data_IF_863574548173
#
_entry.id   IF_863574548173
#
_cell.length_a   1.000
_cell.length_b   1.000
_cell.length_c   1.000
_cell.angle_alpha   90.00
_cell.angle_beta   90.00
_cell.angle_gamma   90.00
#
_symmetry.space_group_name_H-M   'P 1'
#
loop_
_entity.id
_entity.type
_entity.pdbx_description
1 polymer ?
#
# COMPACT_ATOMS: atom_id res chain seq x y z
N UNK A 1 -9.44 -39.17 8.53
CA UNK A 1 -8.78 -37.66 8.64
C UNK A 1 -8.97 -36.66 7.95
N UNK A 2 -9.71 -35.31 8.09
CA UNK A 2 -9.59 -34.77 7.02
C UNK A 2 -8.75 -33.76 6.90
N UNK A 3 -7.86 -33.97 6.11
CA UNK A 3 -6.35 -32.85 5.76
C UNK A 3 -6.94 -31.48 5.49
N UNK A 4 -7.38 -30.84 6.22
CA UNK A 4 -7.98 -29.46 6.08
C UNK A 4 -6.59 -28.55 5.76
N UNK A 5 -6.48 -28.26 4.70
CA UNK A 5 -5.36 -27.35 4.18
C UNK A 5 -6.23 -26.19 5.20
N UNK A 6 -5.83 -25.59 5.66
CA UNK A 6 -6.09 -24.28 5.86
C UNK A 6 -5.33 -23.43 5.20
N UNK A 7 -6.08 -22.64 3.83
CA UNK A 7 -5.43 -21.63 3.28
C UNK A 7 -5.47 -20.78 4.18
N UNK A 8 -4.17 -20.09 4.50
CA UNK A 8 -3.80 -18.98 5.70
C UNK A 8 -4.52 -17.71 4.95
N UNK A 9 -5.13 -17.41 5.32
CA UNK A 9 -5.87 -15.80 5.37
C UNK A 9 -5.17 -14.49 4.73
N UNK A 10 -5.64 -14.62 4.03
CA UNK A 10 -4.43 -13.85 2.76
C UNK A 10 -4.64 -12.29 2.90
N UNK A 11 -5.34 -11.69 3.98
CA UNK A 11 -5.04 -10.73 4.41
C UNK A 11 -4.24 -10.39 5.32
N UNK A 12 -3.74 -11.56 6.16
CA UNK A 12 -2.13 -11.23 7.17
C UNK A 12 -1.20 -11.11 6.21
N UNK A 13 -1.21 -11.43 4.75
CA UNK A 13 0.27 -11.30 4.04
C UNK A 13 0.35 -10.32 3.74
N UNK A 14 -0.57 -9.46 3.44
CA UNK A 14 -0.51 -7.86 3.40
C UNK A 14 0.02 -6.94 4.31
N UNK A 15 -1.17 -7.44 5.47
CA UNK A 15 -0.70 -6.67 6.62
C UNK A 15 0.53 -6.78 7.24
N UNK A 16 1.15 -8.32 7.16
CA UNK A 16 2.32 -8.63 7.56
C UNK A 16 3.78 -7.65 6.77
N UNK A 17 3.24 -7.68 5.36
CA UNK A 17 4.37 -7.19 4.63
C UNK A 17 4.31 -5.71 4.80
N UNK A 18 2.99 -5.31 4.94
CA UNK A 18 3.22 -3.74 4.85
C UNK A 18 4.19 -3.46 6.24
N UNK A 19 3.50 -3.87 7.44
CA UNK A 19 4.02 -3.86 8.79
C UNK A 19 5.41 -3.49 8.89
N UNK A 20 6.12 -4.65 8.17
CA UNK A 20 7.70 -5.08 8.03
C UNK A 20 8.35 -4.00 7.45
N UNK A 21 7.59 -3.88 5.99
CA UNK A 21 8.05 -2.24 5.70
C UNK A 21 8.14 -1.30 6.39
N UNK A 22 7.23 -0.49 7.19
CA UNK A 22 7.08 0.76 7.91
C UNK A 22 7.94 0.35 9.41
N UNK A 23 8.13 -1.17 9.98
CA UNK A 23 9.08 -1.13 10.79
C UNK A 23 10.65 -0.95 10.22
N UNK A 24 11.12 -1.52 9.21
CA UNK A 24 12.34 -0.92 8.21
C UNK A 24 12.29 1.04 8.47
N UNK A 25 11.92 1.98 8.06
CA UNK A 25 11.27 2.38 7.73
C UNK A 25 11.76 3.66 8.81
N UNK A 26 11.10 3.13 10.28
CA UNK A 26 11.24 3.30 11.29
C UNK A 26 12.96 3.73 11.91
N UNK A 27 13.03 2.37 11.35
CA UNK A 27 14.95 2.00 12.25
C UNK A 27 15.43 2.58 11.88
N UNK A 28 15.20 3.31 10.02
CA UNK A 28 16.13 4.42 9.31
C UNK A 28 15.66 5.90 9.81
N UNK A 29 15.15 5.60 10.72
CA UNK A 29 14.24 7.59 11.09
C UNK A 29 13.47 8.57 9.75
N UNK A 30 13.17 7.61 8.74
CA UNK A 30 13.14 7.69 7.34
C UNK A 30 11.65 8.40 7.25
N UNK A 31 11.20 9.79 6.66
CA UNK A 31 9.77 9.92 6.29
C UNK A 31 9.28 9.45 4.99
N UNK A 32 8.03 8.75 5.21
CA UNK A 32 7.88 8.28 3.75
C UNK A 32 6.47 7.55 3.97
N UNK A 33 5.99 6.99 2.74
CA UNK A 33 4.90 6.30 2.66
C UNK A 33 4.81 4.81 2.29
N UNK A 34 4.51 4.11 2.73
CA UNK A 34 4.29 2.30 2.08
C UNK A 34 3.40 2.30 1.40
N UNK A 35 2.63 1.80 0.58
CA UNK A 35 1.98 0.99 -0.26
C UNK A 35 1.96 -0.23 -0.04
N UNK A 36 0.90 -0.95 0.12
CA UNK A 36 0.89 -2.07 0.33
C UNK A 36 -0.55 -2.67 -0.90
N UNK A 37 -0.42 -3.66 -1.97
CA UNK A 37 -1.12 -3.44 -3.16
C UNK A 37 -1.22 -5.28 -3.16
N UNK A 38 -2.78 -5.64 -3.54
CA UNK A 38 -2.96 -7.34 -3.37
C UNK A 38 -3.82 -7.83 -4.78
N UNK A 39 -3.41 -8.68 -5.58
CA UNK A 39 -4.16 -8.68 -6.71
C UNK A 39 -4.24 -10.54 -6.53
N UNK A 40 -5.39 -11.28 -6.02
CA UNK A 40 -5.04 -12.42 -6.38
C UNK A 40 -4.07 -13.05 -5.39
N UNK A 41 -3.15 -14.00 -5.92
CA UNK A 41 -2.04 -14.09 -5.03
C UNK A 41 -0.33 -13.22 -4.96
N UNK A 42 -0.86 -12.33 -5.77
CA UNK A 42 0.19 -11.43 -6.04
C UNK A 42 0.16 -10.32 -4.90
N UNK A 43 0.88 -10.05 -4.00
CA UNK A 43 1.65 -9.19 -3.64
C UNK A 43 2.34 -7.97 -3.51
N UNK A 44 2.11 -6.71 -3.48
CA UNK A 44 3.67 -6.10 -3.59
C UNK A 44 3.78 -4.87 -2.60
N UNK A 45 4.62 -4.77 -1.98
CA UNK A 45 4.61 -3.12 -1.52
C UNK A 45 6.13 -2.53 -1.88
N UNK A 46 5.57 -1.33 -1.70
CA UNK A 46 5.99 -0.29 -2.59
C UNK A 46 6.45 1.10 -1.44
N UNK A 47 7.61 1.29 -1.33
CA UNK A 47 8.12 2.24 -0.43
C UNK A 47 8.57 4.10 -1.16
N UNK A 48 7.93 4.58 -0.72
CA UNK A 48 8.02 6.00 -1.62
C UNK A 48 8.55 6.81 -0.51
N UNK A 49 9.50 7.73 -0.86
CA UNK A 49 10.10 9.01 0.12
C UNK A 49 9.05 10.51 -0.36
N UNK A 50 8.27 10.80 0.36
CA UNK A 50 7.53 11.87 0.27
C UNK A 50 8.05 13.10 1.16
N UNK A 51 7.57 14.58 0.53
CA UNK A 51 8.20 15.36 1.65
C UNK A 51 6.93 16.45 1.53
N UNK A 52 5.81 16.45 0.90
CA UNK A 52 4.55 16.71 1.58
C UNK A 52 3.71 15.78 1.12
N UNK A 53 2.19 15.89 0.95
CA UNK A 53 0.92 15.29 1.15
C UNK A 53 0.35 14.90 -0.47
N UNK A 54 0.63 16.87 -1.01
CA UNK A 54 -0.11 16.40 -2.56
C UNK A 54 0.97 15.52 -3.35
N UNK A 55 2.30 15.00 -2.81
CA UNK A 55 3.16 14.13 -3.54
C UNK A 55 3.27 12.74 -3.50
N UNK A 56 2.32 12.43 -2.46
CA UNK A 56 1.80 11.35 -1.73
C UNK A 56 0.87 10.45 -2.59
N UNK A 57 -0.13 11.55 -3.11
CA UNK A 57 -0.89 11.22 -4.21
C UNK A 57 -0.09 10.94 -5.36
N UNK A 58 0.60 11.36 -6.15
CA UNK A 58 1.36 11.45 -7.56
C UNK A 58 1.94 10.17 -7.66
N UNK A 59 2.79 9.76 -6.03
CA UNK A 59 3.35 8.83 -6.08
C UNK A 59 2.18 7.42 -5.80
N UNK A 60 1.18 7.64 -5.22
CA UNK A 60 0.54 6.28 -4.92
C UNK A 60 0.08 5.94 -6.49
N UNK A 61 -0.64 6.73 -7.24
CA UNK A 61 -1.01 6.41 -8.87
C UNK A 61 0.30 6.12 -9.83
N UNK A 62 1.47 6.43 -9.50
CA UNK A 62 2.87 5.98 -10.00
C UNK A 62 2.66 4.55 -9.96
N UNK A 63 2.77 4.14 -8.31
CA UNK A 63 2.99 2.82 -7.82
C UNK A 63 2.03 1.84 -8.33
N UNK A 64 0.34 2.12 -8.14
CA UNK A 64 -0.58 1.71 -8.40
C UNK A 64 -0.39 0.91 -10.14
N UNK A 65 -0.14 2.15 -11.00
CA UNK A 65 -0.03 2.15 -12.35
C UNK A 65 1.07 0.83 -12.46
N UNK A 66 2.11 1.04 -12.35
CA UNK A 66 3.22 0.05 -12.07
C UNK A 66 3.01 -1.62 -11.90
N UNK A 67 2.35 -1.80 -10.73
CA UNK A 67 1.64 -2.56 -10.39
C UNK A 67 0.78 -3.44 -10.81
N UNK A 68 -0.25 -2.63 -11.72
CA UNK A 68 -1.44 -2.80 -12.59
C UNK A 68 -0.87 -3.72 -13.97
N UNK A 69 0.21 -2.95 -14.77
CA UNK A 69 0.87 -3.03 -15.58
C UNK A 69 1.93 -3.94 -15.58
N UNK A 70 2.21 -4.96 -13.84
CA UNK A 70 3.05 -5.86 -13.47
C UNK A 70 1.80 -7.00 -13.67
N UNK A 71 0.64 -6.73 -12.92
CA UNK A 71 -0.24 -8.44 -12.64
C UNK A 71 -1.48 -8.00 -14.34
N UNK A 72 -0.67 -7.28 -15.10
CA UNK A 72 -1.46 -7.48 -16.49
C UNK A 72 -2.99 -7.20 -16.21
N UNK A 73 -3.44 -6.28 -15.24
CA UNK A 73 -4.78 -5.75 -15.21
C UNK A 73 -5.41 -4.38 -15.52
N UNK A 74 -6.17 -4.54 -16.17
CA UNK A 74 -6.74 -3.07 -16.48
C UNK A 74 -7.08 -1.82 -15.67
N UNK A 75 -7.43 -2.29 -14.06
CA UNK A 75 -8.02 -1.71 -12.84
C UNK A 75 -7.41 -2.42 -12.08
N UNK A 76 -7.43 -1.44 -10.77
CA UNK A 76 -7.27 -1.94 -9.72
C UNK A 76 -7.79 -2.71 -8.45
N UNK A 77 -7.40 -3.86 -8.23
CA UNK A 77 -8.80 -4.95 -7.25
C UNK A 77 -8.25 -4.84 -5.85
N UNK A 78 -8.89 -4.80 -5.07
CA UNK A 78 -9.31 -4.25 -3.85
C UNK A 78 -9.08 -4.07 -2.36
N UNK A 79 -7.44 -4.50 -2.50
CA UNK A 79 -7.25 -4.79 -1.27
C UNK A 79 -6.02 -3.61 -1.31
N UNK A 80 -5.77 -2.41 -0.84
CA UNK A 80 -4.64 -1.58 -0.48
C UNK A 80 -4.67 -1.08 0.93
N UNK A 81 -3.44 -0.90 1.31
CA UNK A 81 -2.93 -0.26 2.43
C UNK A 81 -1.80 0.55 2.23
N UNK A 82 -2.23 1.84 3.05
CA UNK A 82 -1.58 2.93 3.04
C UNK A 82 -0.99 2.98 4.37
N UNK A 83 -0.03 3.40 4.82
CA UNK A 83 0.75 3.64 5.73
C UNK A 83 1.92 4.30 5.63
N UNK A 84 1.47 5.62 6.12
CA UNK A 84 2.58 7.12 6.26
C UNK A 84 3.84 6.70 7.56
N UNK A 85 5.05 6.74 7.46
CA UNK A 85 5.47 6.61 8.47
C UNK A 85 6.50 8.25 8.62
N UNK A 86 6.32 8.42 9.97
CA UNK A 86 6.97 9.45 10.37
C UNK A 86 6.59 10.75 10.19
N UNK A 87 5.39 10.37 9.89
CA UNK A 87 4.52 11.79 9.44
C UNK A 87 4.31 12.32 10.87
N UNK A 88 3.49 13.80 11.31
CA UNK A 88 2.40 14.25 12.54
C UNK A 88 1.34 13.45 12.12
N UNK A 89 0.45 13.19 13.65
CA UNK A 89 -1.12 12.62 13.13
C UNK A 89 -2.24 12.91 12.27
N UNK A 90 -1.89 15.06 12.39
CA UNK A 90 -2.72 15.21 10.91
C UNK A 90 -2.42 15.28 9.14
N UNK A 91 -1.34 15.14 9.35
CA UNK A 91 -0.46 15.13 8.18
C UNK A 91 -0.66 13.57 7.42
N UNK A 92 -0.35 12.75 8.27
CA UNK A 92 -0.75 11.32 8.32
C UNK A 92 -2.02 10.97 7.90
N UNK A 93 -3.33 11.78 8.32
CA UNK A 93 -4.70 11.70 8.08
C UNK A 93 -4.69 12.50 6.57
N UNK A 94 -4.54 13.27 6.74
CA UNK A 94 -4.26 14.15 5.19
C UNK A 94 -3.97 13.35 4.13
N UNK A 95 -2.90 12.54 4.11
CA UNK A 95 -2.10 11.72 3.21
C UNK A 95 -3.05 10.79 3.19
N UNK A 96 -4.00 10.19 3.94
CA UNK A 96 -4.61 8.72 3.77
C UNK A 96 -5.78 9.30 3.11
N UNK A 97 -6.53 10.39 3.00
CA UNK A 97 -7.53 10.72 2.40
C UNK A 97 -7.20 11.05 0.97
N UNK A 98 -6.13 11.76 0.79
CA UNK A 98 -5.46 12.01 -0.45
C UNK A 98 -5.03 10.81 -1.52
N UNK A 99 -4.96 9.74 -0.72
CA UNK A 99 -4.46 8.66 -1.30
C UNK A 99 -5.79 7.74 -1.72
N UNK A 100 -6.73 7.60 -0.59
CA UNK A 100 -8.18 7.23 -1.07
C UNK A 100 -8.94 7.88 -2.09
N UNK A 101 -8.76 9.43 -1.97
CA UNK A 101 -9.51 9.88 -3.19
C UNK A 101 -9.01 9.60 -4.42
N UNK A 102 -7.34 9.26 -4.51
CA UNK A 102 -6.97 8.77 -5.47
C UNK A 102 -7.22 7.61 -6.41
N UNK A 103 -7.35 6.39 -5.25
CA UNK A 103 -7.83 5.18 -5.50
C UNK A 103 -9.17 5.13 -6.06
N UNK A 104 -10.48 6.03 -5.62
CA UNK A 104 -11.60 5.80 -6.03
C UNK A 104 -11.39 6.52 -7.30
N UNK A 105 -10.51 7.34 -7.75
CA UNK A 105 -10.41 7.98 -8.94
C UNK A 105 -9.71 6.95 -10.26
N UNK A 106 -9.37 5.63 -9.77
CA UNK A 106 -8.41 4.74 -10.69
C UNK A 106 -9.32 3.44 -10.55
N UNK A 107 -10.18 3.52 -9.58
CA UNK A 107 -11.20 1.97 -9.69
C UNK A 107 -12.31 2.26 -11.05
N UNK A 108 -12.50 3.50 -11.62
CA UNK A 108 -13.27 3.14 -12.64
C UNK A 108 -12.43 3.64 -13.69
#
# INVERSE_FOLDING_TARGET
MSNSISIPYQGDALDIAVAEAEAKLIVENTVGIVFGYMIGDDVEVIVEFVDNANEAMTKYAQAANRFMQRANKPDLPMDVVTRPVGWNGLDAALIRELVKESHELMAF
#
